data_IF_323964030067
#
_entry.id   IF_323964030067
#
_cell.length_a   1.000
_cell.length_b   1.000
_cell.length_c   1.000
_cell.angle_alpha   90.00
_cell.angle_beta   90.00
_cell.angle_gamma   90.00
#
_symmetry.space_group_name_H-M   'P 1'
#
loop_
_entity.id
_entity.type
_entity.pdbx_description
1 polymer ?
#
# COMPACT_ATOMS: atom_id res chain seq x y z
N UNK A 1 -2.85 15.45 14.52
CA UNK A 1 -1.65 15.29 13.28
C UNK A 1 -1.42 13.93 12.80
N UNK A 2 -0.26 13.19 14.03
CA UNK A 2 -0.06 12.09 13.54
C UNK A 2 -0.72 10.82 12.32
N UNK A 3 -2.20 10.93 12.68
CA UNK A 3 -2.56 9.49 11.67
C UNK A 3 -2.90 10.35 10.16
N UNK A 4 -2.69 11.23 9.95
CA UNK A 4 -2.71 12.05 8.73
C UNK A 4 -1.50 11.45 7.65
N UNK A 5 -0.30 11.69 8.39
CA UNK A 5 1.30 11.66 8.22
C UNK A 5 1.47 9.66 7.80
N UNK A 6 0.72 9.13 8.59
CA UNK A 6 1.01 7.23 8.62
C UNK A 6 -0.16 7.14 7.29
N UNK A 7 -1.94 7.51 6.64
CA UNK A 7 -2.31 7.55 5.85
C UNK A 7 -1.49 7.75 4.34
N UNK A 8 -0.76 8.93 4.40
CA UNK A 8 0.16 9.30 3.41
C UNK A 8 0.87 8.62 3.20
N UNK A 9 1.77 7.81 4.45
CA UNK A 9 2.90 7.51 3.99
C UNK A 9 2.53 5.95 3.20
N UNK A 10 1.61 5.30 3.79
CA UNK A 10 1.25 4.26 3.42
C UNK A 10 0.44 4.02 2.56
N UNK A 11 -0.39 4.93 1.63
CA UNK A 11 -1.24 5.32 0.76
C UNK A 11 -0.49 4.47 -0.34
N UNK A 12 0.85 4.76 -0.84
CA UNK A 12 1.48 3.78 -2.17
C UNK A 12 1.27 2.35 -2.45
N UNK A 13 1.79 2.11 -1.00
CA UNK A 13 1.38 0.81 -0.72
C UNK A 13 0.40 -0.06 -0.70
N UNK A 14 -1.08 0.46 -0.09
CA UNK A 14 -2.11 0.14 -0.28
C UNK A 14 -2.20 0.25 -1.50
N UNK A 15 -2.30 1.64 -2.39
CA UNK A 15 -2.90 1.37 -3.91
C UNK A 15 -2.30 0.55 -4.56
N UNK A 16 -0.92 -0.15 -4.72
CA UNK A 16 0.19 -1.18 -5.15
C UNK A 16 -1.02 -2.51 -4.85
N UNK A 17 -1.40 -2.69 -3.56
CA UNK A 17 -1.43 -4.05 -2.77
C UNK A 17 -3.50 -4.03 -3.61
N UNK A 18 -3.95 -2.83 -3.84
CA UNK A 18 -5.00 -3.15 -4.74
C UNK A 18 -4.92 -3.36 -5.71
N UNK A 19 -4.12 -2.26 -6.57
CA UNK A 19 -3.99 -2.98 -7.98
C UNK A 19 -3.43 -4.29 -8.27
N UNK A 20 -2.59 -5.26 -7.20
CA UNK A 20 -2.00 -6.09 -7.94
C UNK A 20 -3.15 -7.16 -7.32
N UNK A 21 -3.75 -7.03 -6.21
CA UNK A 21 -4.77 -8.06 -6.06
C UNK A 21 -6.07 -8.07 -6.58
N UNK A 22 -6.33 -6.66 -7.62
CA UNK A 22 -7.48 -6.80 -8.91
C UNK A 22 -6.98 -7.30 -10.09
N UNK A 23 -5.51 -7.05 -10.31
CA UNK A 23 -5.04 -8.16 -11.13
C UNK A 23 -4.94 -9.35 -11.09
N UNK A 24 -5.05 -9.69 -10.04
CA UNK A 24 -5.00 -11.52 -9.32
C UNK A 24 -6.71 -11.75 -9.57
N UNK A 25 -7.36 -11.27 -9.09
CA UNK A 25 -8.98 -11.58 -8.88
C UNK A 25 -9.53 -11.46 -10.77
N UNK A 26 -8.82 -10.64 -11.56
CA UNK A 26 -9.45 -10.60 -12.92
C UNK A 26 -8.86 -11.05 -14.07
N UNK A 27 -7.25 -11.74 -13.40
CA UNK A 27 -6.54 -12.17 -14.83
C UNK A 27 -6.07 -11.45 -15.75
N UNK A 28 -6.02 -9.95 -15.77
CA UNK A 28 -5.45 -8.97 -16.39
C UNK A 28 -3.87 -8.69 -16.17
N UNK A 29 -3.22 -8.52 -17.24
CA UNK A 29 -2.34 -8.84 -17.58
C UNK A 29 -1.98 -6.98 -17.02
N UNK A 30 -1.02 -6.92 -15.92
CA UNK A 30 -0.15 -5.63 -15.35
C UNK A 30 1.57 -5.93 -15.32
N UNK A 31 1.87 -4.48 -16.10
CA UNK A 31 3.56 -4.80 -15.90
C UNK A 31 3.71 -3.27 -16.01
N UNK A 32 5.00 -3.01 -15.71
CA UNK A 32 5.43 -1.42 -15.68
C UNK A 32 5.82 -0.40 -16.75
N UNK A 33 6.20 -1.14 -18.03
CA UNK A 33 6.66 -0.91 -19.42
C UNK A 33 5.32 -0.18 -20.03
N UNK A 34 3.74 -0.59 -19.95
CA UNK A 34 2.86 -0.55 -20.73
C UNK A 34 1.78 -0.57 -20.25
N UNK A 35 0.35 -0.03 -20.86
CA UNK A 35 -1.27 -0.08 -20.02
C UNK A 35 -1.55 -0.47 -21.21
N UNK A 36 -2.17 -2.01 -20.44
CA UNK A 36 -3.13 -3.01 -21.29
C UNK A 36 -4.08 -2.99 -20.88
N UNK A 37 -5.00 -2.84 -22.05
CA UNK A 37 -6.54 -2.41 -21.68
C UNK A 37 -7.37 -4.12 -20.76
N UNK A 38 -7.51 -3.81 -20.18
CA UNK A 38 -8.38 -5.15 -19.32
C UNK A 38 -10.15 -4.61 -19.04
N UNK A 39 -10.29 -5.09 -19.85
CA UNK A 39 -12.48 -4.79 -19.63
C UNK A 39 -13.18 -5.70 -19.28
N UNK A 40 -13.56 -5.06 -18.22
CA UNK A 40 -14.47 -5.97 -16.70
C UNK A 40 -15.35 -5.37 -16.87
N UNK A 41 -16.88 -6.20 -16.95
CA UNK A 41 -18.15 -5.88 -17.45
C UNK A 41 -18.80 -4.56 -18.18
N UNK A 42 -17.48 -4.52 -19.06
CA UNK A 42 -17.76 -3.66 -20.30
C UNK A 42 -16.68 -2.31 -19.83
N UNK A 43 -16.50 -2.10 -18.87
CA UNK A 43 -15.21 -0.99 -18.16
C UNK A 43 -14.10 -1.17 -18.71
N UNK A 44 -13.49 -0.34 -19.08
CA UNK A 44 -11.69 -0.37 -19.42
C UNK A 44 -11.40 -0.09 -17.81
N UNK A 45 -10.30 -1.42 -17.52
CA UNK A 45 -9.33 -0.69 -16.26
C UNK A 45 -7.78 -0.82 -16.20
N UNK A 46 -7.94 -1.22 -17.50
CA UNK A 46 -6.33 -1.27 -17.84
C UNK A 46 -6.21 -0.21 -17.32
N UNK A 47 -6.58 1.12 -17.39
CA UNK A 47 -5.18 2.31 -17.30
C UNK A 47 -5.75 2.95 -15.89
N UNK A 48 -6.47 2.08 -14.72
CA UNK A 48 -6.59 2.31 -13.34
C UNK A 48 -5.67 1.42 -12.97
N UNK A 49 -5.55 0.30 -13.18
CA UNK A 49 -4.49 -1.11 -13.17
C UNK A 49 -3.22 -0.50 -12.99
N UNK A 50 -2.87 -0.20 -13.88
CA UNK A 50 -1.43 0.46 -14.20
C UNK A 50 -0.97 1.44 -13.73
N UNK A 51 -1.96 2.63 -13.05
CA UNK A 51 -1.86 4.00 -11.77
C UNK A 51 -1.79 3.04 -10.97
N UNK A 52 -2.39 2.45 -10.43
CA UNK A 52 -2.14 1.67 -9.00
C UNK A 52 -0.87 1.21 -8.88
N UNK A 53 -0.62 0.12 -10.01
CA UNK A 53 1.35 -0.61 -9.81
C UNK A 53 2.11 0.23 -9.88
N UNK A 54 2.11 1.44 -10.55
CA UNK A 54 3.24 2.67 -10.65
C UNK A 54 2.91 3.45 -8.95
N UNK A 55 2.54 3.09 -8.41
CA UNK A 55 2.18 3.25 -6.78
C UNK A 55 3.56 2.87 -6.35
N UNK A 56 3.97 1.86 -6.68
CA UNK A 56 4.71 0.64 -6.19
C UNK A 56 5.96 1.70 -6.21
N UNK A 57 6.65 2.18 -7.35
CA UNK A 57 7.99 3.29 -7.44
C UNK A 57 7.86 4.18 -6.67
N UNK A 58 6.31 4.68 -5.75
CA UNK A 58 6.42 5.87 -5.16
C UNK A 58 6.44 5.07 -3.32
N UNK A 59 6.54 4.03 -3.29
CA UNK A 59 6.28 3.10 -2.19
C UNK A 59 8.02 3.07 -1.93
N UNK A 60 8.89 2.99 -2.60
CA UNK A 60 10.07 2.91 -2.53
C UNK A 60 11.17 3.67 -2.09
N UNK A 61 10.63 4.87 -2.25
CA UNK A 61 11.25 6.04 -1.02
C UNK A 61 10.68 6.43 0.22
N UNK A 62 9.26 5.70 0.00
CA UNK A 62 8.48 6.12 1.11
C UNK A 62 8.73 4.70 2.43
N UNK A 63 9.96 3.36 2.02
CA UNK A 63 9.80 2.45 2.34
C UNK A 63 10.63 2.87 4.03
N UNK A 64 11.67 3.50 3.98
CA UNK A 64 12.29 3.89 5.49
C UNK A 64 11.07 4.44 6.81
N UNK A 65 9.99 5.48 5.86
CA UNK A 65 9.36 5.54 6.63
C UNK A 65 8.34 5.27 7.46
N UNK A 66 8.20 3.84 6.40
CA UNK A 66 6.90 2.80 6.88
C UNK A 66 7.87 2.09 8.25
N UNK A 67 9.09 1.93 7.82
CA UNK A 67 10.03 0.89 8.72
C UNK A 67 9.61 1.84 10.78
N UNK A 68 10.02 2.90 10.29
CA UNK A 68 9.84 3.52 11.60
C UNK A 68 9.14 4.09 12.03
N UNK A 69 7.43 4.03 11.23
CA UNK A 69 6.12 4.00 11.72
C UNK A 69 5.69 2.52 12.54
N UNK A 70 6.45 1.43 12.22
CA UNK A 70 6.06 -0.12 12.70
C UNK A 70 6.46 0.30 13.81
N UNK A 71 8.12 0.61 13.75
CA UNK A 71 9.20 0.11 15.07
C UNK A 71 8.43 1.29 16.03
N UNK A 72 8.29 2.36 15.58
CA UNK A 72 7.74 3.35 17.00
C UNK A 72 6.23 2.43 17.46
N UNK A 73 4.81 2.45 16.84
CA UNK A 73 4.18 1.77 17.00
C UNK A 73 4.15 0.39 17.62
N UNK A 74 5.27 -0.67 16.90
CA UNK A 74 5.40 -1.65 18.00
C UNK A 74 6.19 -1.24 19.60
N UNK A 75 7.17 -0.73 19.53
CA UNK A 75 7.88 -0.28 20.46
C UNK A 75 6.65 0.54 21.64
N UNK A 76 5.95 0.85 21.30
CA UNK A 76 4.57 2.07 22.15
C UNK A 76 3.79 0.88 22.88
N UNK A 77 3.12 -0.21 21.28
CA UNK A 77 2.46 -1.29 22.19
C UNK A 77 2.97 -1.92 23.14
N UNK A 78 4.51 -2.73 22.69
CA UNK A 78 5.03 -3.37 23.68
C UNK A 78 5.06 -2.24 25.38
N UNK A 79 5.91 -1.50 25.38
CA UNK A 79 6.04 -0.65 26.12
C UNK A 79 4.59 -0.53 27.09
N UNK A 80 3.25 -0.47 26.85
CA UNK A 80 2.22 -0.56 26.99
C UNK A 80 1.94 -1.74 28.02
N UNK A 81 2.12 -2.70 26.65
CA UNK A 81 1.93 -4.11 27.35
C UNK A 81 2.68 -4.22 28.71
N UNK A 82 4.65 -3.94 28.98
CA UNK A 82 4.60 -4.16 29.68
C UNK A 82 4.92 -3.30 31.40
N UNK A 83 3.80 -1.76 30.89
CA UNK A 83 3.09 -1.14 32.27
C UNK A 83 2.22 -1.68 32.72
N UNK A 84 1.27 -2.41 31.74
CA UNK A 84 0.33 -2.78 32.21
C UNK A 84 0.06 -4.14 33.24
N UNK A 85 1.43 -4.60 33.03
CA UNK A 85 1.49 -5.90 33.80
C UNK A 85 2.10 -5.75 34.85
N UNK A 86 2.60 -4.48 35.72
CA UNK A 86 3.13 -3.78 36.30
C UNK A 86 2.48 -3.24 37.50
N UNK A 87 0.99 -2.87 36.72
CA UNK A 87 0.01 -2.06 37.51
C UNK A 87 -0.86 -3.10 38.13
#
# INVERSE_FOLDING_TARGET
MMPILIAIVWTPALLLALGLGLAFLTGCRVDEGSRHPCVICGLDLGGLLYTLTMMGWLMIPMLPFMALSILFGAGSGVWALVRGWWA
#
